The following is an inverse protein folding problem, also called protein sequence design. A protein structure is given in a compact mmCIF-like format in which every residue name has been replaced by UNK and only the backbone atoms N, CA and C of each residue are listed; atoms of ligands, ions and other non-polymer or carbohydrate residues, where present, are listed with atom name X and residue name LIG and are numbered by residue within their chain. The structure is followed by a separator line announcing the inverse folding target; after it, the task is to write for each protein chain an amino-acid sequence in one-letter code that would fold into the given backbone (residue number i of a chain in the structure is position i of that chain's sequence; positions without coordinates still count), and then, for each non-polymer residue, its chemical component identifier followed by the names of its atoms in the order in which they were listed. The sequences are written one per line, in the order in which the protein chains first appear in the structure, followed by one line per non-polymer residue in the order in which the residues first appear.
data_IF_134415076253
#
_entry.id   IF_134415076253
#
_cell.length_a   1.000
_cell.length_b   1.000
_cell.length_c   1.000
_cell.angle_alpha   90.00
_cell.angle_beta   90.00
_cell.angle_gamma   90.00
#
_symmetry.space_group_name_H-M   'P 1'
#
loop_
_entity.id
_entity.type
_entity.pdbx_description
1 polymer ?
#
# COMPACT_ATOMS: atom_id res chain seq x y z
N UNK A 1 5.53 5.75 -5.79
CA UNK A 1 4.83 5.11 -4.83
C UNK A 1 5.78 3.70 -4.99
N UNK A 2 5.94 2.94 -4.07
CA UNK A 2 5.89 1.22 -4.64
C UNK A 2 5.13 0.36 -4.07
N UNK A 3 4.81 -0.84 -4.74
CA UNK A 3 3.72 -1.77 -3.92
C UNK A 3 4.67 -3.03 -4.11
N UNK A 4 5.10 -4.29 -2.97
CA UNK A 4 5.93 -4.93 -3.06
C UNK A 4 4.77 -6.08 -2.41
N UNK A 5 5.05 -7.34 -2.79
CA UNK A 5 4.51 -8.59 -2.10
C UNK A 5 4.67 -9.68 -2.57
N UNK A 6 3.92 -10.91 -3.34
CA UNK A 6 4.12 -11.65 -3.92
C UNK A 6 2.76 -12.18 -4.75
N UNK A 7 3.20 -12.99 -5.73
CA UNK A 7 2.10 -12.95 -6.89
C UNK A 7 0.61 -13.83 -6.10
N UNK A 8 -0.32 -13.09 -6.49
CA UNK A 8 -1.69 -13.24 -6.12
C UNK A 8 -2.34 -13.01 -4.83
N UNK A 9 -1.53 -11.64 -4.20
CA UNK A 9 -2.16 -10.63 -3.17
C UNK A 9 -2.50 -9.55 -3.71
N UNK A 10 -3.06 -9.45 -5.20
CA UNK A 10 -3.71 -8.54 -5.29
C UNK A 10 -3.19 -6.61 -5.43
N UNK A 11 -1.41 -6.94 -6.13
CA UNK A 11 -0.92 -5.79 -6.29
C UNK A 11 -1.36 -5.19 -7.31
N UNK A 12 -1.71 -6.07 -8.65
CA UNK A 12 -2.05 -5.14 -9.70
C UNK A 12 -3.60 -4.37 -9.43
N UNK A 13 -4.46 -4.88 -8.65
CA UNK A 13 -5.38 -4.14 -8.29
C UNK A 13 -5.34 -2.94 -7.45
N UNK A 14 -4.07 -2.70 -6.55
CA UNK A 14 -3.59 -1.52 -6.21
C UNK A 14 -3.26 -1.05 -6.64
N UNK A 15 -2.55 -0.89 -7.56
CA UNK A 15 -1.62 0.03 -8.58
C UNK A 15 -2.36 0.13 -9.36
N UNK A 16 -4.06 -0.34 -10.15
CA UNK A 16 -4.72 -0.07 -11.45
C UNK A 16 -5.77 1.51 -10.29
N UNK A 17 -5.54 0.69 -8.90
CA UNK A 17 -6.80 1.81 -7.68
C UNK A 17 -5.99 3.15 -7.83
N UNK A 18 -4.53 3.13 -7.46
CA UNK A 18 -3.61 4.29 -7.39
C UNK A 18 -3.51 5.05 -8.60
N UNK A 19 -3.06 4.25 -9.53
CA UNK A 19 -2.90 4.90 -11.02
C UNK A 19 -4.28 5.84 -11.39
N UNK A 20 -5.43 5.48 -11.31
CA UNK A 20 -6.77 5.85 -11.72
C UNK A 20 -7.10 7.26 -10.44
N UNK A 21 -6.37 7.32 -9.34
CA UNK A 21 -7.01 8.26 -8.38
C UNK A 21 -6.23 9.66 -9.07
N UNK A 22 -4.89 9.14 -9.50
CA UNK A 22 -4.03 9.86 -9.49
C UNK A 22 -4.40 10.99 -10.51
N UNK A 23 -4.66 9.69 -11.56
CA UNK A 23 -5.66 10.64 -13.39
C UNK A 23 -6.71 11.01 -12.79
N UNK A 24 -7.23 11.03 -11.95
CA UNK A 24 -8.47 12.14 -11.69
C UNK A 24 -8.46 12.89 -11.26
N UNK A 25 -7.19 12.65 -10.26
CA UNK A 25 -6.69 14.31 -10.02
C UNK A 25 -5.36 15.00 -10.85
N UNK A 26 -6.02 14.79 -12.00
CA UNK A 26 -5.34 15.60 -13.09
C UNK A 26 -3.46 15.27 -12.96
N UNK A 27 -3.42 14.41 -12.60
CA UNK A 27 -1.75 13.58 -12.54
C UNK A 27 -1.68 12.90 -13.89
N UNK A 28 -0.02 13.29 -14.75
CA UNK A 28 0.52 12.20 -15.55
C UNK A 28 1.10 11.22 -14.59
N UNK A 29 0.88 9.85 -15.32
CA UNK A 29 1.17 8.43 -14.40
C UNK A 29 1.78 7.05 -15.13
N UNK A 30 2.48 6.54 -14.63
CA UNK A 30 2.95 5.78 -15.08
C UNK A 30 3.56 4.83 -14.05
N UNK A 31 3.16 3.54 -14.48
CA UNK A 31 3.22 2.04 -13.89
C UNK A 31 3.78 0.87 -14.28
N UNK A 32 4.51 1.03 -13.79
CA UNK A 32 5.72 -0.84 -14.48
C UNK A 32 5.48 -2.19 -12.96
N UNK A 33 5.32 -2.77 -13.44
CA UNK A 33 4.98 -4.36 -12.57
C UNK A 33 6.68 -5.53 -13.03
N UNK A 34 7.01 -5.38 -12.29
CA UNK A 34 8.38 -5.98 -12.28
C UNK A 34 8.26 -7.93 -11.46
N UNK A 35 7.97 -8.96 -12.32
CA UNK A 35 7.58 -10.04 -11.58
C UNK A 35 9.00 -10.91 -11.56
N UNK A 36 9.75 -11.51 -10.26
CA UNK A 36 11.12 -12.32 -10.29
C UNK A 36 10.15 -13.73 -10.78
N UNK A 37 11.89 -14.25 -11.13
CA UNK A 37 11.53 -15.45 -12.30
C UNK A 37 10.73 -17.06 -11.63
N UNK A 38 10.39 -16.66 -10.70
CA UNK A 38 9.42 -17.90 -9.65
C UNK A 38 8.22 -18.12 -10.13
N UNK A 39 7.54 -18.47 -11.03
CA UNK A 39 6.60 -19.15 -11.20
C UNK A 39 5.13 -19.26 -10.57
N UNK A 40 5.27 -19.49 -8.45
CA UNK A 40 4.85 -19.17 -8.03
C UNK A 40 4.77 -18.35 -6.92
N UNK A 41 4.71 -17.50 -6.50
CA UNK A 41 4.91 -16.95 -4.62
C UNK A 41 6.52 -16.48 -4.82
N UNK A 42 6.41 -15.81 -6.40
CA UNK A 42 7.65 -14.87 -7.05
C UNK A 42 7.21 -13.44 -6.06
N UNK A 43 8.35 -12.84 -5.84
CA UNK A 43 8.27 -11.41 -5.16
C UNK A 43 7.75 -10.62 -7.08
N UNK A 44 6.83 -9.85 -6.03
CA UNK A 44 6.19 -8.55 -7.46
C UNK A 44 6.66 -7.49 -6.77
N UNK A 45 7.27 -6.71 -7.25
CA UNK A 45 7.24 -5.01 -7.48
C UNK A 45 6.72 -4.21 -8.24
N UNK A 46 5.54 -3.18 -7.89
CA UNK A 46 5.01 -2.62 -8.82
C UNK A 46 5.45 -1.18 -8.48
N UNK A 47 5.70 -0.27 -9.02
CA UNK A 47 5.97 0.88 -9.69
C UNK A 47 4.93 1.78 -9.38
N UNK A 48 4.41 2.97 -9.02
CA UNK A 48 3.48 4.16 -9.54
C UNK A 48 4.13 5.02 -9.24
N UNK A 49 4.00 5.53 -10.25
CA UNK A 49 4.70 7.32 -10.34
C UNK A 49 4.01 7.73 -10.91
N UNK A 50 3.37 9.04 -10.47
CA UNK A 50 2.65 10.08 -10.69
C UNK A 50 2.81 12.01 -10.30
N UNK A 51 2.60 13.09 -11.31
CA UNK A 51 3.04 14.37 -10.62
C UNK A 51 2.48 14.99 -12.24
N UNK A 52 2.90 15.93 -12.03
CA UNK A 52 2.84 17.11 -13.33
C UNK A 52 3.35 16.28 -14.35
N UNK A 53 4.59 15.89 -14.78
CA UNK A 53 5.01 15.18 -15.82
C UNK A 53 6.05 14.22 -14.99
N UNK A 54 5.47 13.29 -15.89
CA UNK A 54 6.57 11.65 -15.58
C UNK A 54 7.07 10.78 -16.50
N UNK A 55 8.33 11.31 -16.64
CA UNK A 55 9.44 10.92 -18.14
C UNK A 55 9.49 8.74 -18.42
N UNK A 56 9.62 8.35 -16.97
CA UNK A 56 9.55 6.88 -16.74
C UNK A 56 9.14 6.41 -15.73
N UNK A 57 8.28 5.06 -15.64
CA UNK A 57 7.77 4.40 -14.28
C UNK A 57 8.81 3.73 -13.52
N UNK A 58 9.79 3.90 -13.16
CA UNK A 58 10.76 3.23 -12.58
C UNK A 58 11.73 4.41 -11.37
N UNK A 59 10.93 3.64 -10.22
CA UNK A 59 11.36 4.27 -9.04
C UNK A 59 12.60 3.78 -8.37
N UNK A 60 13.92 4.65 -8.61
CA UNK A 60 15.31 4.58 -8.31
C UNK A 60 14.83 4.78 -6.51
N UNK A 61 16.50 4.28 -6.08
CA UNK A 61 16.70 3.93 -4.95
C UNK A 61 16.90 5.22 -4.04
N UNK A 62 16.17 5.49 -2.93
CA UNK A 62 15.85 6.53 -2.27
C UNK A 62 14.94 7.47 -2.48
N UNK A 63 14.19 7.24 -3.51
CA UNK A 63 12.81 8.16 -4.29
C UNK A 63 11.49 7.93 -3.98
N UNK A 64 11.29 6.43 -3.23
CA UNK A 64 10.05 6.41 -2.89
C UNK A 64 9.79 7.01 -1.83
N UNK A 65 8.43 8.01 -1.65
CA UNK A 65 7.39 8.66 -0.60
C UNK A 65 6.72 7.42 0.00
N UNK A 66 5.73 6.31 -0.52
CA UNK A 66 5.54 5.39 -0.19
C UNK A 66 5.97 3.73 -0.59
N UNK A 67 5.83 2.95 0.24
CA UNK A 67 6.31 1.82 0.09
C UNK A 67 4.90 0.89 1.14
N UNK A 68 4.23 0.12 -0.33
CA UNK A 68 2.94 -0.57 0.31
C UNK A 68 3.44 -2.28 0.13
N UNK A 69 3.97 -2.60 1.36
CA UNK A 69 4.08 -3.93 1.52
C UNK A 69 3.34 -5.13 2.25
N UNK A 70 2.88 -6.60 1.39
CA UNK A 70 2.12 -6.96 2.05
C UNK A 70 2.68 -8.22 2.60
N UNK A 71 3.77 -8.48 2.77
CA UNK A 71 4.68 -9.23 3.38
C UNK A 71 5.65 -8.41 3.91
N UNK A 72 5.76 -8.73 5.43
CA UNK A 72 7.02 -8.21 6.16
C UNK A 72 8.39 -8.30 5.27
N UNK A 73 8.63 -9.37 4.93
CA UNK A 73 10.31 -9.44 4.28
C UNK A 73 10.27 -8.43 2.94
N UNK A 74 9.27 -8.80 2.34
CA UNK A 74 9.09 -7.79 1.12
C UNK A 74 9.40 -6.05 1.41
N UNK A 75 9.13 -5.64 2.78
CA UNK A 75 8.97 -4.37 3.34
C UNK A 75 10.35 -4.26 3.59
N UNK A 76 11.05 -5.09 4.72
CA UNK A 76 12.95 -5.25 4.71
C UNK A 76 13.26 -4.86 3.47
N UNK A 77 13.55 -6.14 2.35
CA UNK A 77 14.03 -5.85 0.96
C UNK A 77 13.98 -4.64 0.43
N UNK A 78 12.64 -3.93 0.34
CA UNK A 78 12.92 -2.54 -0.33
C UNK A 78 12.66 -1.48 -0.17
N UNK A 79 12.90 -1.53 1.65
CA UNK A 79 12.76 -0.43 2.36
C UNK A 79 13.94 1.03 2.22
N UNK A 80 15.04 0.66 1.22
CA UNK A 80 16.17 1.35 0.74
C UNK A 80 15.48 1.83 -0.37
N UNK A 81 14.52 1.59 -1.39
CA UNK A 81 14.24 2.22 -1.99
C UNK A 81 13.31 3.98 -1.51
N UNK A 82 12.94 3.73 -0.04
CA UNK A 82 12.38 4.87 -0.01
C UNK A 82 13.25 6.44 0.24
N UNK A 83 12.66 7.41 0.05
CA UNK A 83 13.22 8.61 1.03
C UNK A 83 13.76 8.54 2.32
N UNK A 84 14.46 9.22 2.45
CA UNK A 84 14.44 9.47 4.41
C UNK A 84 13.37 10.35 4.79
N UNK A 85 12.57 9.74 5.72
CA UNK A 85 11.21 9.94 6.32
C UNK A 85 10.20 9.17 5.60
N UNK A 86 10.01 8.48 4.40
CA UNK A 86 9.23 8.02 3.76
C UNK A 86 8.01 6.86 4.67
N UNK A 87 7.12 6.79 4.31
CA UNK A 87 5.94 6.03 4.64
C UNK A 87 6.12 4.24 4.38
N UNK A 88 6.64 3.31 4.94
CA UNK A 88 5.83 2.22 5.09
C UNK A 88 4.75 1.64 5.72
N UNK A 89 4.02 1.26 4.66
CA UNK A 89 2.66 0.21 5.10
C UNK A 89 2.53 -0.89 4.98
N UNK A 90 2.82 -1.95 6.10
CA UNK A 90 2.80 -3.24 6.03
C UNK A 90 2.16 -4.30 7.09
N UNK A 91 1.13 -5.01 5.96
CA UNK A 91 0.77 -5.88 6.43
C UNK A 91 1.75 -7.00 7.38
N UNK A 92 1.25 -6.81 8.71
CA UNK A 92 1.79 -7.44 10.11
C UNK A 92 1.15 -6.99 11.62
N UNK A 93 1.31 -8.07 11.76
CA UNK A 93 0.03 -7.97 13.38
C UNK A 93 0.50 -7.24 14.54
N UNK A 94 2.33 -6.84 14.09
CA UNK A 94 3.19 -5.83 15.24
C UNK A 94 4.33 -5.67 14.59
N UNK A 95 4.73 -4.37 15.12
CA UNK A 95 6.37 -4.12 14.71
C UNK A 95 7.11 -5.10 15.73
N UNK A 96 8.06 -5.92 14.74
CA UNK A 96 9.09 -6.79 15.48
C UNK A 96 10.19 -6.17 15.60
N UNK A 97 11.45 -6.50 16.30
CA UNK A 97 12.93 -5.88 16.14
C UNK A 97 13.52 -5.54 14.75
N UNK A 98 12.77 -6.22 13.80
CA UNK A 98 13.15 -5.79 12.27
C UNK A 98 12.37 -4.70 11.79
N UNK A 99 11.57 -4.50 12.25
CA UNK A 99 10.56 -3.33 11.44
C UNK A 99 10.87 -2.17 12.53
N UNK A 100 11.00 -2.47 13.80
CA UNK A 100 11.48 -1.44 14.78
C UNK A 100 13.08 -0.91 14.20
N UNK A 101 13.94 -1.15 13.55
CA UNK A 101 14.99 -0.71 12.93
C UNK A 101 14.73 0.19 11.86
N UNK A 102 13.46 -0.02 10.52
CA UNK A 102 13.32 0.72 10.23
C UNK A 102 12.31 1.85 10.76
N UNK A 103 12.02 1.68 11.68
CA UNK A 103 11.00 2.89 12.28
C UNK A 103 12.17 4.17 12.40
N UNK A 104 13.71 3.44 12.64
CA UNK A 104 14.40 4.79 13.45
C UNK A 104 14.59 5.24 11.96
N UNK A 105 14.38 5.08 10.61
CA UNK A 105 14.23 5.89 9.70
C UNK A 105 13.25 5.90 8.62
N UNK A 106 12.20 5.67 8.81
CA UNK A 106 11.12 5.66 8.02
C UNK A 106 10.13 5.50 8.80
N UNK A 107 8.62 6.36 8.40
CA UNK A 107 7.31 6.10 8.87
C UNK A 107 6.81 4.41 8.93
N UNK A 108 6.90 4.01 10.02
CA UNK A 108 6.59 2.15 9.59
C UNK A 108 5.27 2.11 10.42
N UNK A 109 4.11 1.70 9.86
CA UNK A 109 2.62 1.36 10.15
C UNK A 109 2.57 -0.51 9.73
N UNK A 110 2.53 -0.40 11.10
CA UNK A 110 2.03 -2.20 11.18
C UNK A 110 0.68 -2.49 10.86
N UNK A 111 -0.13 -3.00 10.06
CA UNK A 111 -1.66 -3.12 9.78
C UNK A 111 -2.03 -4.87 9.48
N UNK A 112 -2.92 -5.81 10.79
CA UNK A 112 -3.26 -6.56 10.65
C UNK A 112 -4.10 -6.35 9.96
N UNK A 113 -4.27 -6.21 8.74
CA UNK A 113 -5.40 -6.25 7.40
C UNK A 113 -5.75 -7.41 7.23
N UNK A 114 -5.03 -8.76 7.34
CA UNK A 114 -5.14 -10.20 6.97
C UNK A 114 -6.61 -10.35 7.86
N UNK A 115 -6.24 -9.83 9.32
CA UNK A 115 -7.63 -10.16 10.47
C UNK A 115 -8.40 -9.43 10.61
N UNK A 116 -8.45 -7.91 9.87
CA UNK A 116 -9.08 -7.13 9.74
C UNK A 116 -10.43 -7.54 8.56
N UNK A 117 -9.82 -7.86 7.47
CA UNK A 117 -10.53 -8.49 6.64
C UNK A 117 -11.37 -9.83 6.40
N UNK A 118 -10.73 -10.85 7.36
CA UNK A 118 -11.57 -11.76 7.83
C UNK A 118 -12.67 -11.45 8.55
N UNK A 119 -12.55 -10.28 9.28
CA UNK A 119 -13.69 -9.93 10.30
C UNK A 119 -14.87 -9.09 9.37
N UNK A 120 -14.63 -8.70 7.94
CA UNK A 120 -15.39 -8.59 7.25
C UNK A 120 -15.74 -9.56 5.97
N UNK A 121 -15.36 -10.51 6.58
CA UNK A 121 -16.09 -11.97 5.64
C UNK A 121 -15.29 -12.38 4.43
N UNK A 122 -14.07 -11.38 4.12
CA UNK A 122 -13.42 -11.61 3.00
C UNK A 122 -12.00 -11.52 2.99
N UNK A 123 -11.18 -12.67 3.61
CA UNK A 123 -9.45 -12.57 3.19
C UNK A 123 -9.08 -11.58 1.89
N UNK A 124 -9.55 -11.69 0.94
CA UNK A 124 -8.85 -10.80 -0.06
C UNK A 124 -8.61 -9.68 -0.16
N UNK A 125 -9.56 -8.73 0.83
CA UNK A 125 -9.48 -7.14 0.49
C UNK A 125 -8.84 -6.99 1.49
N UNK A 126 -8.02 -7.73 2.14
CA UNK A 126 -6.78 -6.84 2.95
C UNK A 126 -5.89 -6.03 2.69
N UNK A 127 -5.40 -6.56 0.87
CA UNK A 127 -4.69 -5.26 0.44
C UNK A 127 -5.54 -3.69 -0.17
N UNK A 128 -7.13 -4.08 -0.20
CA UNK A 128 -7.52 -2.88 -0.31
C UNK A 128 -7.91 -1.90 1.69
N UNK A 129 -7.59 -3.03 2.81
CA UNK A 129 -7.42 -2.29 3.55
C UNK A 129 -5.96 -1.58 3.99
N UNK A 130 -4.97 -2.26 3.48
CA UNK A 130 -3.53 -1.36 3.63
C UNK A 130 -3.71 -0.34 2.70
N UNK A 131 -4.33 0.05 1.16
CA UNK A 131 -4.51 1.00 0.16
C UNK A 131 -5.13 2.04 1.15
N UNK A 132 -6.32 1.90 1.96
CA UNK A 132 -7.27 2.93 2.86
C UNK A 132 -6.29 3.29 3.57
N UNK A 133 -5.16 2.80 4.54
CA UNK A 133 -4.16 3.00 5.17
C UNK A 133 -2.97 3.60 4.63
N UNK A 134 -2.86 3.82 3.40
CA UNK A 134 -1.72 4.49 2.41
C UNK A 134 -2.48 5.53 2.02
N UNK A 135 -3.77 6.24 2.16
CA UNK A 135 -4.25 7.07 1.06
C UNK A 135 -4.39 8.18 1.78
N UNK A 136 -3.98 8.18 3.81
CA UNK A 136 -3.81 9.12 4.52
C UNK A 136 -2.98 9.76 4.31
N UNK A 137 -1.86 9.32 3.16
CA UNK A 137 -0.31 9.87 3.06
C UNK A 137 -0.52 10.36 2.02
N UNK A 138 -1.53 10.86 1.03
CA UNK A 138 -1.72 11.28 0.06
C UNK A 138 -3.20 12.63 -0.07
N UNK A 139 -3.45 13.21 -0.91
CA UNK A 139 -3.63 14.63 -1.12
C UNK A 139 -4.85 14.58 -1.62
N UNK A 140 -5.74 12.88 -1.97
CA UNK A 140 -7.10 12.84 -1.59
C UNK A 140 -8.19 12.68 -0.71
N UNK A 141 -9.40 12.86 -1.98
CA UNK A 141 -10.57 13.21 -0.87
C UNK A 141 -10.99 11.28 -0.53
N UNK A 142 -12.06 11.22 0.38
CA UNK A 142 -12.38 9.85 0.58
C UNK A 142 -13.31 9.68 -0.56
N UNK A 143 -14.09 10.35 -0.76
CA UNK A 143 -15.07 10.59 -1.86
C UNK A 143 -14.69 10.31 -3.14
N UNK A 144 -13.55 10.78 -3.38
CA UNK A 144 -12.55 10.44 -4.59
C UNK A 144 -12.23 8.47 -4.46
N UNK A 145 -11.87 8.55 -3.70
CA UNK A 145 -11.28 6.85 -3.60
C UNK A 145 -12.42 6.16 -3.59
N UNK A 146 -13.61 6.31 -2.95
CA UNK A 146 -14.88 5.21 -2.86
C UNK A 146 -14.96 5.28 -4.12
N UNK A 147 -15.08 6.37 -5.09
CA UNK A 147 -15.65 6.25 -6.34
C UNK A 147 -14.58 5.57 -7.52
N UNK A 148 -13.24 5.69 -7.26
CA UNK A 148 -12.50 4.97 -7.98
C UNK A 148 -12.46 3.76 -8.01
N UNK A 149 -12.63 3.05 -6.83
CA UNK A 149 -12.83 1.84 -5.81
C UNK A 149 -14.06 0.82 -6.88
N UNK A 150 -15.13 2.11 -6.78
CA UNK A 150 -16.34 1.36 -7.31
C UNK A 150 -16.18 1.34 -9.05
N UNK A 151 -15.30 1.65 -9.59
CA UNK A 151 -15.03 2.11 -10.86
C UNK A 151 -14.01 0.64 -11.29
N UNK A 152 -13.07 0.45 -9.98
CA UNK A 152 -12.15 -0.46 -10.47
C UNK A 152 -12.40 -1.72 -10.03
N UNK A 153 -13.02 -1.87 -9.39
CA UNK A 153 -13.55 -3.32 -8.73
C UNK A 153 -14.90 -4.30 -8.80
N UNK A 154 -14.89 -5.40 -9.70
CA UNK A 154 -16.02 -5.91 -10.28
C UNK A 154 -17.30 -5.17 -9.14
N UNK A 155 -18.38 -4.94 -10.25
CA UNK A 155 -19.39 -4.90 -9.52
C UNK A 155 -19.95 -5.35 -7.84
N UNK A 156 -20.09 -6.50 -8.34
CA UNK A 156 -20.18 -7.67 -7.17
C UNK A 156 -19.44 -7.68 -5.66
N UNK A 157 -18.73 -6.90 -6.16
CA UNK A 157 -17.18 -6.82 -5.05
C UNK A 157 -17.19 -5.25 -4.50
N UNK A 158 -17.52 -4.17 -4.86
CA UNK A 158 -18.00 -2.65 -4.45
C UNK A 158 -18.08 -2.52 -3.24
N UNK A 159 -19.18 -2.94 -2.47
CA UNK A 159 -19.32 -2.55 -1.02
C UNK A 159 -18.30 -3.12 -0.43
N UNK A 160 -18.17 -4.68 -0.65
CA UNK A 160 -16.52 -5.33 0.58
C UNK A 160 -15.47 -4.26 0.56
N UNK A 161 -15.25 -4.21 -0.57
CA UNK A 161 -13.61 -3.28 -1.23
C UNK A 161 -13.96 -1.53 -1.03
N UNK A 162 -15.38 -1.04 -0.24
CA UNK A 162 -15.36 0.29 0.26
C UNK A 162 -15.43 0.20 1.60
N UNK A 163 -16.03 -1.22 2.29
CA UNK A 163 -16.11 -1.30 3.65
C UNK A 163 -14.43 -1.41 4.19
N UNK A 164 -13.53 -2.54 3.19
CA UNK A 164 -12.32 -2.45 3.38
C UNK A 164 -11.32 -0.92 3.27
N UNK A 165 -11.83 -0.56 2.34
CA UNK A 165 -11.22 0.99 2.34
C UNK A 165 -11.08 1.81 3.68
N UNK A 166 -12.63 2.13 3.80
CA UNK A 166 -12.90 2.64 4.89
C UNK A 166 -12.26 2.27 6.62
N UNK A 167 -12.18 0.80 6.61
CA UNK A 167 -11.56 0.23 7.50
C UNK A 167 -10.05 0.57 7.76
N UNK A 168 -9.68 0.52 6.70
CA UNK A 168 -8.04 1.16 6.09
C UNK A 168 -7.72 2.85 6.56
N UNK A 169 -8.82 3.34 6.05
CA UNK A 169 -8.67 4.67 5.97
C UNK A 169 -9.06 5.11 7.51
N UNK A 170 -9.52 4.67 8.61
CA UNK A 170 -10.11 4.90 9.49
C UNK A 170 -9.14 4.70 10.43
N UNK A 171 -8.09 3.75 10.15
CA UNK A 171 -6.45 3.02 11.15
C UNK A 171 -6.08 4.49 11.76
N UNK A 172 -5.95 4.16 13.16
CA UNK A 172 -5.09 5.35 13.63
C UNK A 172 -4.11 4.30 14.01
N UNK A 173 -2.82 4.00 13.56
CA UNK A 173 -1.72 3.24 13.70
C UNK A 173 -1.78 3.36 15.52
N UNK A 174 -1.40 2.31 16.24
CA UNK A 174 -0.96 1.71 17.04
C UNK A 174 0.60 2.64 17.43
N UNK A 175 0.16 4.26 17.93
CA UNK A 175 1.83 4.51 18.41
C UNK A 175 1.98 3.38 19.52
N UNK A 176 2.98 3.00 19.62
CA UNK A 176 3.42 2.42 21.09
C UNK A 176 3.35 3.67 21.91
N UNK A 177 2.68 4.14 22.61
CA UNK A 177 2.85 5.01 24.03
C UNK A 177 4.02 4.87 24.54
N UNK A 178 5.33 5.60 24.16
CA UNK A 178 6.28 5.19 24.89
C UNK A 178 6.35 5.27 26.24
N UNK A 179 5.78 4.29 27.21
CA UNK A 179 5.92 4.63 28.47
C UNK A 179 7.01 5.76 29.36
N UNK A 180 6.36 6.82 29.65
CA UNK A 180 6.63 7.69 30.92
C UNK A 180 6.82 6.48 31.93
N UNK A 181 7.94 5.84 31.76
CA UNK A 181 7.97 5.48 33.75
C UNK A 181 9.97 6.22 33.78
#
# INVERSE_FOLDING_TARGET
IMIVGVGGQGTLLTSRVLGKIALTGGYDVKLSEVHGMAQRGGSVVTFVRYGESVAEPIVEEGQADILIAFERLEALRYAHFLKKDGAIIVNDTRIDPMLEELSKKYNVLAVDATAEALKLGNARVFNTIILGVAAQHMHFSKEEWLQVIADTVPPKTIDINQKAFLTGYAYNGNHTEQGQE
#
